data_IF_429142738105
#
_entry.id   IF_429142738105
#
_cell.length_a   1.000
_cell.length_b   1.000
_cell.length_c   1.000
_cell.angle_alpha   90.00
_cell.angle_beta   90.00
_cell.angle_gamma   90.00
#
_symmetry.space_group_name_H-M   'P 1'
#
loop_
_entity.id
_entity.type
_entity.pdbx_description
1 polymer ?
#
# COMPACT_ATOMS: atom_id res chain seq x y z
N UNK A 1 -25.08 4.43 -13.97
CA UNK A 1 -24.98 5.94 -13.26
C UNK A 1 -25.13 5.57 -11.58
N UNK A 2 -25.92 5.36 -11.06
CA UNK A 2 -25.99 5.15 -9.16
C UNK A 2 -25.16 4.54 -8.87
N UNK A 3 -24.56 3.28 -9.63
CA UNK A 3 -23.68 2.49 -8.93
C UNK A 3 -22.06 2.82 -8.46
N UNK A 4 -21.72 3.64 -9.74
CA UNK A 4 -20.29 4.25 -9.94
C UNK A 4 -20.44 5.57 -9.22
N UNK A 5 -21.46 6.11 -8.97
CA UNK A 5 -21.69 7.38 -8.01
C UNK A 5 -21.76 7.02 -6.45
N UNK A 6 -22.39 5.86 -5.75
CA UNK A 6 -22.26 5.46 -5.04
C UNK A 6 -21.48 4.65 -4.48
N UNK A 7 -20.11 4.01 -5.42
CA UNK A 7 -18.82 3.67 -5.35
C UNK A 7 -17.89 4.97 -4.76
N UNK A 8 -17.81 5.88 -5.70
CA UNK A 8 -17.25 7.24 -5.62
C UNK A 8 -17.95 7.91 -4.33
N UNK A 9 -18.88 7.87 -3.94
CA UNK A 9 -19.19 8.55 -2.09
C UNK A 9 -18.42 7.62 -0.92
N UNK A 10 -18.63 5.84 -1.73
CA UNK A 10 -18.18 5.56 -0.81
C UNK A 10 -16.45 5.11 -0.24
N UNK A 11 -15.85 5.84 -1.60
CA UNK A 11 -15.07 5.69 -2.02
C UNK A 11 -14.42 7.11 -0.79
N UNK A 12 -15.05 8.10 -1.42
CA UNK A 12 -14.80 9.45 -0.88
C UNK A 12 -15.11 9.23 0.98
N UNK A 13 -15.99 8.59 1.16
CA UNK A 13 -16.29 8.67 2.67
C UNK A 13 -15.35 7.80 3.59
N UNK A 14 -14.66 6.77 3.04
CA UNK A 14 -13.55 6.20 3.30
C UNK A 14 -12.06 6.57 3.44
N UNK A 15 -12.00 7.48 2.29
CA UNK A 15 -10.76 8.30 2.37
C UNK A 15 -10.31 9.01 3.45
N UNK A 16 -11.31 10.34 3.78
CA UNK A 16 -12.00 10.88 4.82
C UNK A 16 -11.81 10.23 6.05
N UNK A 17 -12.73 8.87 6.50
CA UNK A 17 -12.51 8.28 7.82
C UNK A 17 -10.73 7.78 7.79
N UNK A 18 -10.26 7.27 6.76
CA UNK A 18 -8.73 7.17 6.69
C UNK A 18 -7.82 8.22 7.15
N UNK A 19 -7.93 9.07 6.94
CA UNK A 19 -7.23 10.39 7.18
C UNK A 19 -7.81 11.19 8.13
N UNK A 20 -8.76 10.63 9.11
CA UNK A 20 -9.37 11.54 10.19
C UNK A 20 -8.78 10.24 11.08
N UNK A 21 -8.99 8.83 10.88
CA UNK A 21 -7.92 8.05 11.86
C UNK A 21 -6.40 8.68 12.06
N UNK A 22 -5.99 8.34 10.89
CA UNK A 22 -4.40 8.40 11.02
C UNK A 22 -4.07 9.43 11.48
N UNK A 23 -4.97 10.85 11.26
CA UNK A 23 -4.73 12.36 12.09
C UNK A 23 -5.09 11.98 13.53
N UNK A 24 -6.32 11.47 14.09
CA UNK A 24 -6.15 11.33 15.84
C UNK A 24 -5.17 10.31 15.98
N UNK A 25 -4.95 9.31 15.54
CA UNK A 25 -3.84 8.91 15.93
C UNK A 25 -2.26 9.16 16.32
N UNK A 26 -1.93 10.12 15.21
CA UNK A 26 -0.81 10.46 15.33
C UNK A 26 -0.94 12.14 16.84
N UNK A 27 -2.25 12.55 16.61
CA UNK A 27 -2.43 13.49 17.95
C UNK A 27 -2.57 12.66 19.19
N UNK A 28 -3.20 11.48 19.48
CA UNK A 28 -2.97 10.60 20.92
C UNK A 28 -1.31 10.32 20.92
N UNK A 29 -0.61 10.05 19.62
CA UNK A 29 0.53 9.61 20.02
C UNK A 29 1.55 10.63 20.40
N UNK A 30 1.43 11.89 20.06
CA UNK A 30 1.57 13.27 19.97
C UNK A 30 1.84 13.81 22.04
N UNK A 31 0.60 13.56 22.56
CA UNK A 31 -0.34 13.82 24.12
C UNK A 31 0.55 12.59 24.41
N UNK A 32 0.42 11.35 24.05
CA UNK A 32 1.22 10.28 25.16
C UNK A 32 2.75 10.40 25.21
N UNK A 33 3.55 10.86 24.19
CA UNK A 33 5.28 11.35 24.34
C UNK A 33 5.65 12.80 24.91
N UNK A 34 3.81 13.34 24.85
CA UNK A 34 4.35 15.10 26.09
C UNK A 34 4.06 14.28 27.48
N UNK A 35 3.20 13.68 27.44
CA UNK A 35 2.94 12.85 29.32
C UNK A 35 4.27 12.21 29.64
N UNK A 36 4.54 11.36 28.69
CA UNK A 36 5.93 10.36 29.18
C UNK A 36 7.66 11.60 29.42
N UNK A 37 7.26 12.65 28.86
CA UNK A 37 8.28 14.07 29.11
C UNK A 37 8.50 14.26 29.97
N UNK A 38 7.00 14.31 30.92
CA UNK A 38 6.76 14.90 32.29
C UNK A 38 7.10 13.46 33.42
N UNK A 39 6.65 12.32 33.01
CA UNK A 39 6.18 11.58 34.24
C UNK A 39 6.87 10.23 33.83
N UNK A 40 8.20 9.99 33.05
CA UNK A 40 9.31 9.05 32.64
C UNK A 40 8.75 7.30 33.44
N UNK A 41 7.29 7.04 33.71
CA UNK A 41 7.42 6.07 34.43
C UNK A 41 6.58 5.15 32.95
N UNK A 42 6.94 4.80 32.12
CA UNK A 42 6.11 3.81 31.37
C UNK A 42 7.37 3.44 30.13
N UNK A 43 7.62 1.89 30.36
CA UNK A 43 8.92 1.84 29.66
C UNK A 43 8.93 0.60 29.12
N UNK A 44 7.88 -0.52 28.87
CA UNK A 44 8.00 -1.61 28.25
C UNK A 44 6.76 -1.94 27.62
N UNK A 45 5.31 -2.09 28.05
CA UNK A 45 4.26 -2.04 27.72
C UNK A 45 3.79 -0.90 26.70
N UNK A 46 3.72 0.62 26.97
CA UNK A 46 4.33 1.52 25.26
C UNK A 46 4.78 1.53 24.57
N UNK A 47 6.30 0.75 24.42
CA UNK A 47 6.95 0.30 23.31
C UNK A 47 5.93 -0.29 22.73
N UNK A 48 5.26 -1.66 23.25
CA UNK A 48 4.87 -2.70 22.19
C UNK A 48 3.03 -2.15 21.87
N UNK A 49 2.77 -1.26 22.90
CA UNK A 49 1.28 -0.42 22.44
C UNK A 49 1.99 0.50 21.15
N UNK A 50 2.67 1.41 21.51
CA UNK A 50 3.57 2.16 20.18
C UNK A 50 3.53 1.51 19.02
N UNK A 51 4.29 0.55 19.03
CA UNK A 51 4.77 -0.89 17.89
C UNK A 51 3.32 -1.37 17.02
N UNK A 52 2.27 -1.62 18.02
CA UNK A 52 1.27 -1.72 17.30
C UNK A 52 0.49 -0.76 16.41
N UNK A 53 0.23 0.31 17.18
CA UNK A 53 -0.05 1.33 16.77
C UNK A 53 0.67 2.40 15.61
N UNK A 54 1.40 2.15 15.60
CA UNK A 54 2.49 2.61 14.36
C UNK A 54 2.42 1.76 13.13
N UNK A 55 2.02 0.43 13.21
CA UNK A 55 1.87 -0.31 12.31
C UNK A 55 0.61 0.20 11.86
N UNK A 56 -0.62 -0.40 12.22
CA UNK A 56 -1.48 0.18 12.07
C UNK A 56 -1.37 1.49 11.20
N UNK A 57 -1.13 2.77 11.80
CA UNK A 57 -1.16 4.06 11.09
C UNK A 57 0.03 4.03 9.94
N UNK A 58 0.99 2.63 9.65
CA UNK A 58 2.16 3.12 8.67
C UNK A 58 0.96 1.96 7.20
N UNK A 59 0.17 1.17 7.86
CA UNK A 59 -0.74 0.58 6.90
C UNK A 59 -1.56 1.49 6.24
N UNK A 60 -2.32 2.10 7.06
CA UNK A 60 -3.25 3.60 6.66
C UNK A 60 -2.28 4.28 6.32
N UNK A 61 -1.28 5.09 5.92
CA UNK A 61 -0.65 5.49 5.25
C UNK A 61 -0.39 5.29 3.63
N UNK A 62 0.01 3.95 4.33
CA UNK A 62 0.17 2.79 2.40
C UNK A 62 -0.91 3.14 1.88
N UNK A 63 -2.23 2.55 2.73
CA UNK A 63 -3.27 2.52 1.84
C UNK A 63 -3.58 3.90 1.27
N UNK A 64 -3.71 5.07 1.99
CA UNK A 64 -3.82 6.13 1.11
C UNK A 64 -2.83 6.55 -0.05
N UNK A 65 -2.15 5.74 0.51
CA UNK A 65 -0.68 6.12 -0.98
C UNK A 65 -0.98 5.97 -2.22
N UNK A 66 -1.43 4.55 -1.69
CA UNK A 66 -1.57 3.33 -3.34
C UNK A 66 -3.22 4.05 -3.78
N UNK A 67 -3.80 4.74 -2.91
CA UNK A 67 -5.28 5.01 -3.65
C UNK A 67 -5.18 5.90 -4.34
N UNK A 68 -4.30 7.16 -3.66
CA UNK A 68 -4.21 8.25 -4.17
C UNK A 68 -3.41 8.18 -5.78
N UNK A 69 -2.45 7.18 -6.13
CA UNK A 69 -2.21 6.38 -6.87
C UNK A 69 -2.80 5.99 -7.66
N UNK A 70 -4.15 5.12 -7.58
CA UNK A 70 -5.09 4.61 -8.50
C UNK A 70 -5.84 6.06 -8.82
N UNK A 71 -6.36 7.14 -8.19
CA UNK A 71 -6.84 8.19 -8.36
C UNK A 71 -6.11 8.74 -9.57
N UNK A 72 -4.91 8.99 -9.36
CA UNK A 72 -3.82 9.86 -10.80
C UNK A 72 -3.64 8.65 -11.52
N UNK A 73 -3.09 7.38 -12.00
CA UNK A 73 -3.80 6.40 -12.68
C UNK A 73 -5.22 6.56 -13.53
N UNK A 74 -6.05 6.70 -12.97
CA UNK A 74 -7.07 7.11 -13.20
C UNK A 74 -7.78 7.99 -14.28
N UNK A 75 -6.73 9.18 -14.48
CA UNK A 75 -7.10 10.21 -15.05
C UNK A 75 -8.34 11.39 -14.88
N UNK A 76 -8.84 10.72 -13.68
CA UNK A 76 -10.28 11.35 -13.82
C UNK A 76 -10.13 12.95 -13.25
N UNK A 77 -9.05 13.53 -12.97
CA UNK A 77 -8.91 14.85 -12.62
C UNK A 77 -8.55 15.55 -14.29
N UNK A 78 -8.31 14.73 -15.12
CA UNK A 78 -8.15 15.26 -16.32
C UNK A 78 -9.85 16.13 -16.75
N UNK A 79 -11.03 15.14 -16.79
CA UNK A 79 -12.43 15.21 -16.55
C UNK A 79 -13.00 16.01 -15.79
N UNK A 80 -12.05 16.37 -14.70
CA UNK A 80 -12.94 17.24 -13.32
C UNK A 80 -12.78 18.74 -14.02
N UNK A 81 -11.79 19.31 -14.61
CA UNK A 81 -11.90 20.72 -15.22
C UNK A 81 -13.07 20.81 -16.00
N UNK A 82 -13.61 19.89 -16.73
CA UNK A 82 -14.31 20.11 -17.87
C UNK A 82 -16.01 20.30 -16.86
N UNK A 83 -15.72 19.18 -16.41
CA UNK A 83 -17.55 18.69 -15.51
C UNK A 83 -17.55 19.79 -14.51
N UNK A 84 -17.03 20.77 -13.91
CA UNK A 84 -16.84 21.97 -13.39
C UNK A 84 -17.54 22.92 -14.04
N UNK A 85 -16.51 23.18 -15.32
CA UNK A 85 -16.81 24.23 -16.09
C UNK A 85 -18.51 24.15 -16.79
N UNK A 86 -18.63 22.70 -17.07
CA UNK A 86 -20.28 22.45 -17.49
C UNK A 86 -21.42 22.83 -16.55
N UNK A 87 -21.24 22.46 -15.18
CA UNK A 87 -22.27 22.72 -14.06
C UNK A 87 -22.20 24.18 -13.99
N UNK A 88 -21.09 24.98 -14.40
CA UNK A 88 -20.73 26.54 -14.29
C UNK A 88 -21.65 26.99 -15.51
N UNK A 89 -21.60 26.55 -16.45
CA UNK A 89 -22.34 26.94 -17.93
C UNK A 89 -23.66 26.38 -17.62
N UNK A 90 -24.14 25.90 -17.13
CA UNK A 90 -25.61 25.53 -17.13
C UNK A 90 -26.21 26.19 -15.94
N UNK A 91 -25.57 26.13 -14.77
CA UNK A 91 -25.67 27.55 -13.63
C UNK A 91 -25.96 29.03 -14.19
N UNK A 92 -25.02 29.50 -14.95
CA UNK A 92 -25.44 30.61 -15.92
C UNK A 92 -26.19 30.68 -16.87
N UNK A 93 -26.54 29.87 -17.78
CA UNK A 93 -27.01 29.72 -18.67
C UNK A 93 -28.76 29.23 -18.90
N UNK A 94 -29.23 29.33 -17.51
CA UNK A 94 -30.67 28.71 -17.08
C UNK A 94 -31.64 28.62 -18.07
N UNK A 95 -31.70 30.05 -18.89
CA UNK A 95 -32.95 30.03 -19.60
C UNK A 95 -32.72 29.37 -20.88
N UNK A 96 -31.21 29.31 -21.19
CA UNK A 96 -30.90 28.31 -22.31
C UNK A 96 -31.15 27.10 -22.64
N UNK A 97 -31.62 26.14 -21.62
CA UNK A 97 -32.11 25.20 -21.69
C UNK A 97 -33.29 24.94 -21.13
N UNK A 98 -33.89 24.09 -22.16
CA UNK A 98 -35.52 23.91 -21.91
C UNK A 98 -36.31 23.59 -21.08
N UNK A 99 -35.28 23.06 -20.10
CA UNK A 99 -35.76 21.88 -19.30
C UNK A 99 -35.55 23.16 -17.94
N UNK A 100 -36.81 22.52 -17.19
CA UNK A 100 -36.31 23.27 -15.92
C UNK A 100 -36.00 22.30 -15.17
N UNK A 101 -34.77 22.68 -15.24
CA UNK A 101 -33.37 22.55 -13.97
C UNK A 101 -33.82 23.36 -12.39
N UNK A 102 -34.69 23.32 -11.86
CA UNK A 102 -34.73 23.51 -10.55
C UNK A 102 -33.44 24.49 -9.82
N UNK A 103 -33.41 25.48 -9.42
CA UNK A 103 -31.88 26.06 -9.08
C UNK A 103 -31.63 24.91 -7.50
N UNK A 104 -32.90 24.39 -7.14
CA UNK A 104 -32.16 23.01 -6.34
C UNK A 104 -31.58 22.10 -6.37
N UNK A 105 -31.91 21.82 -7.71
CA UNK A 105 -30.86 20.65 -8.37
C UNK A 105 -29.60 20.87 -8.90
N UNK A 106 -29.54 22.08 -9.49
CA UNK A 106 -28.08 22.59 -9.93
C UNK A 106 -27.18 22.74 -8.60
N UNK A 107 -28.25 23.36 -7.28
CA UNK A 107 -27.26 23.32 -6.55
C UNK A 107 -26.75 22.03 -5.97
N UNK A 108 -27.74 21.48 -5.56
CA UNK A 108 -27.58 19.66 -5.25
C UNK A 108 -26.38 19.21 -5.97
N UNK A 109 -26.61 19.02 -7.34
CA UNK A 109 -25.02 18.17 -8.46
C UNK A 109 -23.81 19.32 -7.65
N UNK A 110 -23.77 20.60 -7.89
CA UNK A 110 -22.72 20.98 -7.31
C UNK A 110 -22.06 20.82 -5.72
N UNK A 111 -23.52 20.81 -4.74
CA UNK A 111 -23.03 19.92 -3.22
C UNK A 111 -22.41 18.40 -4.02
N UNK A 112 -22.92 17.76 -4.75
CA UNK A 112 -22.58 16.53 -4.77
C UNK A 112 -20.93 16.29 -5.22
N UNK A 113 -20.39 17.25 -6.35
CA UNK A 113 -19.35 17.44 -7.17
C UNK A 113 -18.18 17.83 -5.68
N UNK A 114 -18.36 18.73 -5.10
CA UNK A 114 -18.03 19.85 -4.06
C UNK A 114 -17.63 18.48 -2.88
N UNK A 115 -18.48 17.54 -3.10
CA UNK A 115 -17.91 16.17 -1.86
C UNK A 115 -17.02 14.98 -2.81
N UNK A 116 -17.08 15.40 -3.69
CA UNK A 116 -15.95 14.56 -4.77
C UNK A 116 -14.95 15.41 -4.93
N UNK A 117 -14.73 16.32 -4.69
CA UNK A 117 -13.46 17.21 -5.39
C UNK A 117 -12.05 16.84 -4.75
N UNK A 118 -12.24 15.91 -3.70
CA UNK A 118 -10.71 15.34 -2.86
C UNK A 118 -10.61 14.21 -3.77
N UNK A 119 -11.27 13.27 -4.14
CA UNK A 119 -11.01 12.27 -5.38
C UNK A 119 -10.70 12.80 -6.85
N UNK A 120 -11.39 13.05 -7.13
CA UNK A 120 -11.56 13.86 -8.44
C UNK A 120 -9.88 14.81 -8.68
N UNK A 121 -9.67 15.44 -7.25
CA UNK A 121 -8.14 16.25 -7.74
C UNK A 121 -7.44 15.16 -7.92
N UNK A 122 -7.51 13.96 -7.11
CA UNK A 122 -6.27 13.30 -6.90
C UNK A 122 -5.86 14.16 -5.81
N UNK A 123 -5.99 14.65 -4.95
CA UNK A 123 -5.40 15.37 -3.28
C UNK A 123 -5.30 14.56 -2.49
N UNK A 124 -5.38 13.15 -2.84
CA UNK A 124 -6.17 12.95 -1.26
C UNK A 124 -4.71 12.65 0.01
N UNK A 125 -3.24 12.14 -0.64
CA UNK A 125 -2.31 12.40 0.25
C UNK A 125 -1.90 13.93 0.89
N UNK A 126 -2.35 14.35 -0.05
CA UNK A 126 -2.17 16.11 0.05
C UNK A 126 -3.01 16.53 1.19
N UNK A 127 -4.52 16.17 0.90
CA UNK A 127 -5.17 16.02 2.48
C UNK A 127 -4.50 15.95 2.91
N UNK A 128 -4.37 14.60 3.40
CA UNK A 128 -3.78 13.71 4.52
C UNK A 128 -2.55 14.70 4.85
N UNK A 129 -1.55 14.63 4.17
CA UNK A 129 -0.21 15.87 5.00
C UNK A 129 -0.44 16.89 5.41
N UNK A 130 -1.57 18.00 4.62
CA UNK A 130 -1.99 19.27 5.06
C UNK A 130 -2.74 18.67 6.95
N UNK A 131 -3.44 17.81 6.62
CA UNK A 131 -3.64 17.55 8.05
C UNK A 131 -2.48 17.31 9.27
N UNK A 132 -1.42 16.78 8.94
CA UNK A 132 -0.56 16.06 9.83
C UNK A 132 0.09 17.85 10.06
N UNK A 133 0.60 18.69 8.96
CA UNK A 133 1.02 19.84 9.84
C UNK A 133 0.51 20.51 10.68
N UNK A 134 -1.26 20.72 10.31
CA UNK A 134 -1.93 21.04 11.42
C UNK A 134 -1.53 20.74 12.74
N UNK A 135 -1.44 19.14 12.89
CA UNK A 135 -1.32 18.43 14.17
C UNK A 135 0.17 18.82 14.72
N UNK A 136 0.98 18.74 13.71
CA UNK A 136 2.39 19.07 14.04
C UNK A 136 2.16 20.55 14.70
N UNK A 137 1.85 20.91 14.84
CA UNK A 137 1.51 23.14 15.39
C UNK A 137 1.24 22.24 16.99
N UNK A 138 0.10 21.28 17.37
CA UNK A 138 -0.29 20.79 18.44
C UNK A 138 0.09 20.16 19.36
N UNK A 139 1.20 19.42 18.52
CA UNK A 139 2.04 18.55 19.22
C UNK A 139 3.26 19.33 19.96
N UNK A 140 3.64 19.05 21.28
CA UNK A 140 4.69 19.71 22.04
C UNK A 140 6.15 19.50 21.27
N UNK A 141 7.08 20.70 21.10
CA UNK A 141 7.85 20.84 20.61
C UNK A 141 8.87 19.45 21.26
N UNK A 142 9.35 19.15 22.36
CA UNK A 142 9.55 18.25 23.25
C UNK A 142 8.88 16.39 22.71
N UNK A 143 7.75 16.23 22.28
CA UNK A 143 7.61 15.31 21.79
C UNK A 143 7.97 14.55 20.60
N UNK A 144 8.16 16.09 19.91
CA UNK A 144 8.36 15.37 18.09
C UNK A 144 9.69 15.06 17.94
N UNK A 145 10.65 15.12 18.70
CA UNK A 145 12.22 14.27 18.69
C UNK A 145 12.00 12.69 19.28
N UNK A 146 11.24 12.66 20.31
CA UNK A 146 10.58 11.44 20.72
C UNK A 146 9.97 10.11 19.74
N UNK A 147 8.93 10.40 19.19
CA UNK A 147 8.11 10.53 18.41
C UNK A 147 9.11 9.86 16.99
N UNK A 148 10.18 10.44 16.61
CA UNK A 148 11.11 10.96 15.40
C UNK A 148 12.19 9.64 16.31
N UNK A 149 12.30 9.48 17.14
CA UNK A 149 13.12 8.54 17.58
C UNK A 149 12.75 7.11 17.41
N UNK A 150 11.72 6.72 18.18
CA UNK A 150 11.09 5.47 18.28
C UNK A 150 10.75 4.99 16.37
N UNK A 151 10.35 6.07 15.74
CA UNK A 151 10.00 5.96 14.49
C UNK A 151 10.69 5.49 13.50
N UNK A 152 11.96 6.28 13.88
CA UNK A 152 13.50 5.62 12.82
C UNK A 152 14.14 4.38 13.14
N UNK A 153 13.71 4.02 14.66
CA UNK A 153 14.66 2.71 15.42
C UNK A 153 13.15 1.66 15.21
N UNK A 154 11.74 1.94 14.83
CA UNK A 154 11.12 0.78 14.48
C UNK A 154 11.42 0.53 13.36
N UNK A 155 11.57 1.62 12.35
CA UNK A 155 11.96 1.64 11.00
C UNK A 155 13.21 0.75 10.43
N UNK A 156 14.08 0.91 11.81
CA UNK A 156 15.45 -0.06 11.59
C UNK A 156 15.11 -0.90 11.72
N UNK A 157 14.39 -1.56 12.57
CA UNK A 157 14.28 -3.12 13.32
C UNK A 157 13.74 -3.82 12.18
N UNK A 158 12.63 -2.71 11.52
CA UNK A 158 11.68 -3.65 10.37
C UNK A 158 12.84 -4.02 9.10
N UNK A 159 13.19 -2.94 8.51
CA UNK A 159 14.40 -2.70 7.38
C UNK A 159 15.84 -4.15 7.70
N UNK A 160 16.18 -4.58 9.00
CA UNK A 160 16.90 -5.32 9.34
C UNK A 160 15.87 -6.65 8.90
N UNK A 161 14.64 -6.86 9.66
CA UNK A 161 14.05 -8.09 9.65
C UNK A 161 14.03 -8.58 7.99
N UNK A 162 13.60 -7.65 7.32
CA UNK A 162 13.23 -7.74 5.62
C UNK A 162 14.68 -8.63 4.83
N UNK A 163 15.83 -7.83 5.77
CA UNK A 163 17.19 -8.20 4.46
C UNK A 163 17.37 -9.45 5.77
N UNK A 164 17.19 -9.52 6.60
CA UNK A 164 17.48 -11.04 7.06
C UNK A 164 16.32 -12.26 6.07
N UNK A 165 15.48 -12.12 6.25
CA UNK A 165 14.18 -12.68 5.38
C UNK A 165 14.42 -12.63 3.76
N UNK A 166 14.94 -11.80 3.47
CA UNK A 166 15.39 -11.85 1.71
C UNK A 166 16.43 -12.92 1.62
N UNK A 167 17.48 -12.78 2.51
CA UNK A 167 18.96 -13.57 2.47
C UNK A 167 18.51 -14.91 3.09
N UNK A 168 17.15 -15.22 3.87
CA UNK A 168 17.17 -16.47 3.96
C UNK A 168 16.33 -16.91 2.62
N UNK A 169 15.13 -16.71 2.33
CA UNK A 169 14.23 -16.79 1.26
C UNK A 169 15.42 -17.36 -0.12
N UNK A 170 16.54 -16.27 -0.38
CA UNK A 170 17.44 -16.18 -0.79
C UNK A 170 18.44 -17.44 -1.21
N UNK A 171 19.07 -17.94 0.08
CA UNK A 171 19.09 -19.43 0.39
C UNK A 171 19.04 -20.55 0.37
N UNK A 172 17.58 -20.35 0.46
CA UNK A 172 16.89 -21.97 0.40
C UNK A 172 16.24 -21.72 -0.63
N UNK A 173 16.15 -20.69 -1.87
CA UNK A 173 15.76 -20.93 -2.97
C UNK A 173 17.22 -21.72 -4.14
N UNK A 174 18.12 -20.75 -3.51
CA UNK A 174 19.84 -21.54 -3.57
C UNK A 174 19.89 -23.40 -3.62
N UNK A 175 19.63 -23.47 -2.25
CA UNK A 175 19.59 -24.80 -1.48
C UNK A 175 18.78 -25.77 -2.64
N UNK A 176 17.20 -25.20 -2.91
CA UNK A 176 15.89 -25.78 -3.90
C UNK A 176 16.60 -26.39 -4.76
N UNK A 177 17.19 -25.19 -5.52
CA UNK A 177 17.92 -25.30 -7.03
C UNK A 177 18.93 -26.48 -7.08
N UNK A 178 20.30 -25.82 -6.23
CA UNK A 178 21.10 -27.29 -6.33
C UNK A 178 20.66 -28.52 -5.77
N UNK A 179 19.75 -28.85 -5.14
CA UNK A 179 18.98 -30.51 -4.74
C UNK A 179 18.30 -30.64 -6.03
N UNK A 180 17.67 -29.98 -7.16
CA UNK A 180 17.13 -30.47 -7.85
C UNK A 180 17.85 -30.89 -8.79
N UNK A 181 19.27 -29.71 -9.14
CA UNK A 181 20.38 -29.99 -10.21
C UNK A 181 21.10 -31.37 -9.85
N UNK A 182 21.20 -31.77 -8.89
CA UNK A 182 22.27 -32.87 -8.34
C UNK A 182 20.81 -34.08 -8.84
N UNK A 183 19.64 -34.10 -8.40
CA UNK A 183 18.73 -34.86 -8.94
C UNK A 183 18.26 -35.42 -10.15
N UNK A 184 18.84 -34.03 -10.85
CA UNK A 184 18.58 -34.31 -12.52
C UNK A 184 19.88 -34.86 -12.99
N UNK A 185 20.96 -34.61 -12.42
CA UNK A 185 22.67 -35.05 -12.49
C UNK A 185 22.55 -36.63 -12.69
N UNK A 186 22.05 -36.74 -11.30
CA UNK A 186 21.67 -38.38 -10.49
C UNK A 186 21.04 -39.63 -11.81
N UNK A 187 19.49 -38.78 -11.97
CA UNK A 187 19.10 -39.88 -13.14
C UNK A 187 19.53 -39.40 -14.47
N UNK A 188 20.22 -38.32 -14.70
CA UNK A 188 21.13 -38.75 -16.26
C UNK A 188 22.20 -39.68 -16.02
N UNK A 189 22.48 -39.62 -15.19
CA UNK A 189 23.97 -40.38 -14.70
C UNK A 189 23.70 -41.81 -14.26
N UNK A 190 22.47 -42.26 -13.58
CA UNK A 190 22.04 -43.41 -13.89
C UNK A 190 21.51 -43.97 -15.22
N UNK A 191 20.69 -43.42 -16.21
CA UNK A 191 20.31 -43.59 -17.20
C UNK A 191 21.67 -43.97 -18.26
N UNK A 192 22.28 -43.39 -17.58
CA UNK A 192 23.67 -43.73 -19.02
C UNK A 192 24.66 -44.59 -18.77
N UNK A 193 24.73 -45.36 -17.44
CA UNK A 193 25.17 -46.38 -16.84
C UNK A 193 24.19 -47.48 -17.69
N UNK A 194 22.96 -47.25 -17.66
CA UNK A 194 21.95 -48.53 -17.91
C UNK A 194 22.04 -48.71 -19.61
N UNK A 195 22.22 -47.54 -20.14
CA UNK A 195 22.67 -47.68 -21.30
C UNK A 195 23.80 -48.30 -22.06
N UNK A 196 24.94 -48.16 -21.50
CA UNK A 196 25.96 -48.80 -21.37
C UNK A 196 26.42 -50.26 -20.94
N UNK A 197 25.72 -50.26 -19.46
CA UNK A 197 25.58 -52.15 -19.48
C UNK A 197 24.34 -52.87 -20.60
N UNK A 198 23.30 -52.11 -20.86
CA UNK A 198 22.99 -52.71 -22.05
C UNK A 198 23.64 -53.33 -23.56
N UNK A 199 24.99 -53.22 -23.47
CA UNK A 199 25.65 -52.65 -24.76
C UNK A 199 27.14 -53.68 -24.98
N UNK A 200 26.93 -54.51 -23.70
CA UNK A 200 27.87 -55.70 -23.61
C UNK A 200 27.08 -57.16 -25.04
N UNK A 201 28.14 -57.04 -26.08
CA UNK A 201 27.49 -57.98 -27.16
C UNK A 201 28.17 -59.78 -26.45
N UNK A 202 27.07 -60.26 -26.64
CA UNK A 202 27.33 -61.50 -26.89
C UNK A 202 28.73 -61.97 -27.81
N UNK A 203 29.87 -62.60 -27.15
CA UNK A 203 30.67 -62.44 -28.24
C UNK A 203 31.83 -63.84 -27.96
N UNK A 204 31.07 -65.01 -27.49
CA UNK A 204 32.45 -66.19 -27.56
C UNK A 204 31.23 -67.02 -27.89
N UNK A 205 31.25 -67.60 -29.03
CA UNK A 205 30.89 -68.80 -29.42
C UNK A 205 30.75 -68.43 -31.05
N UNK A 206 32.36 -69.00 -31.92
CA UNK A 206 32.90 -69.41 -33.33
C UNK A 206 34.26 -69.66 -33.30
N UNK A 207 34.45 -70.89 -33.89
CA UNK A 207 35.74 -71.56 -33.94
C UNK A 207 36.47 -72.14 -32.95
N UNK A 208 36.10 -73.62 -32.88
CA UNK A 208 36.69 -74.51 -32.55
C UNK A 208 36.46 -75.67 -34.16
N UNK A 209 36.90 -75.63 -35.25
CA UNK A 209 36.82 -76.71 -36.11
C UNK A 209 38.30 -76.59 -36.51
N UNK A 210 39.13 -77.42 -36.36
CA UNK A 210 40.49 -77.76 -37.46
C UNK A 210 41.09 -78.94 -36.51
#
# INVERSE_FOLDING_TARGET
MGDLLELLYSAQYLSQRCITVASTILQQLGVLFTYRAIDNRLDLQLAMQFQEVFNRLSETILQLIVFDEILVGSRLQNFWQTYKKAIYSISRNKDRFNHPYTEYAISGLTNVLKSLEMLFAASLFQTFLDSIFKIKEQISTKALPEISGHSQDYIRVNLTSIVEDSFIITTTLNFLHRRQSAQLNFHITAQDNYKTSARLPQAQNEEINK
#
